data_IF_820904425886
#
_entry.id   IF_820904425886
#
_cell.length_a   1.000
_cell.length_b   1.000
_cell.length_c   1.000
_cell.angle_alpha   90.00
_cell.angle_beta   90.00
_cell.angle_gamma   90.00
#
_symmetry.space_group_name_H-M   'P 1'
#
loop_
_entity.id
_entity.type
_entity.pdbx_description
1 polymer ?
#
# COMPACT_ATOMS: atom_id res chain seq x y z
N UNK A 1 11.82 -25.34 -6.39
CA UNK A 1 11.18 -24.03 -5.13
C UNK A 1 11.78 -22.48 -5.70
N UNK A 2 10.86 -22.07 -5.83
CA UNK A 2 11.33 -20.61 -6.41
C UNK A 2 11.25 -19.91 -4.90
N UNK A 3 12.79 -19.25 -4.70
CA UNK A 3 12.92 -18.10 -3.70
C UNK A 3 11.85 -17.43 -2.91
N UNK A 4 11.17 -16.83 -3.92
CA UNK A 4 9.85 -16.07 -3.88
C UNK A 4 8.67 -16.61 -2.72
N UNK A 5 9.01 -18.11 -3.16
CA UNK A 5 7.57 -18.75 -2.49
C UNK A 5 8.05 -18.84 -0.71
N UNK A 6 9.34 -18.93 -0.45
CA UNK A 6 10.02 -18.76 0.89
C UNK A 6 9.71 -17.50 1.53
N UNK A 7 9.10 -16.43 0.69
CA UNK A 7 9.57 -15.07 1.29
C UNK A 7 8.06 -14.89 1.30
N UNK A 8 6.94 -15.21 0.49
CA UNK A 8 5.59 -15.17 0.39
C UNK A 8 5.16 -15.84 1.90
N UNK A 9 5.64 -16.98 2.08
CA UNK A 9 5.05 -17.61 3.26
C UNK A 9 5.33 -17.28 4.83
N UNK A 10 6.56 -16.13 4.43
CA UNK A 10 7.50 -16.06 6.08
C UNK A 10 6.27 -14.26 6.45
N UNK A 11 5.87 -14.91 7.90
CA UNK A 11 5.14 -14.00 8.40
C UNK A 11 6.57 -12.46 9.02
N UNK A 12 7.46 -12.95 8.93
CA UNK A 12 9.02 -12.10 9.35
C UNK A 12 8.94 -11.18 8.54
N UNK A 13 9.18 -12.12 6.56
CA UNK A 13 9.15 -11.27 5.51
C UNK A 13 8.33 -10.06 5.19
N UNK A 14 7.19 -10.40 5.44
CA UNK A 14 5.79 -9.72 5.61
C UNK A 14 5.66 -8.91 6.41
N UNK A 15 6.79 -8.93 7.18
CA UNK A 15 6.88 -7.93 8.28
C UNK A 15 7.82 -6.75 8.37
N UNK A 16 8.77 -7.05 7.33
CA UNK A 16 10.03 -6.52 6.58
C UNK A 16 9.68 -5.39 5.74
N UNK A 17 8.79 -6.14 5.25
CA UNK A 17 8.44 -5.40 3.44
C UNK A 17 7.19 -4.11 3.95
N UNK A 18 6.20 -4.47 4.90
CA UNK A 18 5.29 -3.27 5.19
C UNK A 18 5.96 -2.45 6.24
N UNK A 19 7.03 -2.41 7.18
CA UNK A 19 7.87 -1.38 7.34
C UNK A 19 8.94 -0.19 6.97
N UNK A 20 9.53 -1.18 5.66
CA UNK A 20 9.92 -0.93 4.07
C UNK A 20 9.04 0.15 4.07
N UNK A 21 7.90 -0.48 3.18
CA UNK A 21 6.66 0.49 2.61
C UNK A 21 6.59 1.18 3.39
N UNK A 22 6.33 1.79 4.44
CA UNK A 22 5.71 2.83 5.48
C UNK A 22 7.41 3.82 5.54
N UNK A 23 8.31 3.35 5.59
CA UNK A 23 9.52 4.34 5.85
C UNK A 23 9.90 5.39 4.57
N UNK A 24 9.47 4.30 3.15
CA UNK A 24 9.46 4.42 2.08
C UNK A 24 8.06 5.92 2.26
N UNK A 25 7.20 5.96 2.46
CA UNK A 25 6.20 6.38 2.80
C UNK A 25 6.63 7.67 2.82
N UNK A 26 7.00 7.57 4.51
CA UNK A 26 7.38 8.99 5.04
C UNK A 26 8.64 9.47 4.61
N UNK A 27 9.79 8.70 4.14
CA UNK A 27 10.48 9.58 2.99
C UNK A 27 9.82 10.32 2.18
N UNK A 28 8.74 9.95 1.48
CA UNK A 28 8.28 11.10 0.21
C UNK A 28 6.85 11.71 0.80
N UNK A 29 7.30 12.30 1.85
CA UNK A 29 6.30 12.72 2.53
C UNK A 29 4.46 12.50 2.57
N UNK A 30 4.75 11.04 2.99
CA UNK A 30 3.62 10.45 3.97
C UNK A 30 3.67 10.33 5.56
N UNK A 31 3.06 9.94 5.94
CA UNK A 31 3.32 9.40 7.30
C UNK A 31 3.38 8.24 7.44
N UNK A 32 4.44 7.90 9.00
CA UNK A 32 5.28 7.24 9.35
C UNK A 32 4.52 5.62 9.76
N UNK A 33 3.28 5.43 9.44
CA UNK A 33 2.95 4.45 9.77
C UNK A 33 1.75 3.75 9.17
N UNK A 34 1.92 4.77 7.93
CA UNK A 34 0.94 4.82 6.66
C UNK A 34 1.68 4.08 5.74
N UNK A 35 0.96 2.84 4.93
CA UNK A 35 2.06 2.35 3.72
C UNK A 35 1.68 2.89 2.63
N UNK A 36 2.40 2.80 1.36
CA UNK A 36 2.43 3.63 0.26
C UNK A 36 1.14 2.87 -0.24
N UNK A 37 0.54 1.64 -0.42
CA UNK A 37 -0.54 1.29 -0.69
C UNK A 37 -1.81 1.90 0.15
N UNK A 38 -1.57 2.12 1.36
CA UNK A 38 -2.65 3.06 1.99
C UNK A 38 -3.26 4.27 1.07
N UNK A 39 -2.03 5.12 1.05
CA UNK A 39 -2.10 5.93 0.79
C UNK A 39 -2.62 6.49 -1.02
N UNK A 40 -2.36 5.35 -1.79
CA UNK A 40 -3.03 5.23 -3.16
C UNK A 40 -3.61 4.86 -3.30
N UNK A 41 -4.79 4.01 -2.26
CA UNK A 41 -5.80 3.57 -2.05
C UNK A 41 -7.12 4.85 -1.84
N UNK A 42 -6.27 5.58 -0.73
CA UNK A 42 -7.23 6.96 -0.27
C UNK A 42 -6.99 7.80 -1.95
N UNK A 43 -6.07 8.06 -1.86
CA UNK A 43 -5.73 9.10 -3.10
C UNK A 43 -6.48 8.34 -4.61
N UNK A 44 -6.64 7.18 -4.83
CA UNK A 44 -7.74 7.02 -5.82
C UNK A 44 -9.12 7.25 -5.57
N UNK A 45 -9.32 6.74 -4.22
CA UNK A 45 -10.92 7.40 -3.62
C UNK A 45 -11.20 8.93 -3.60
N UNK A 46 -10.15 9.72 -3.80
CA UNK A 46 -10.23 11.06 -4.25
C UNK A 46 -10.14 11.34 -5.75
N UNK A 47 -10.08 10.65 -6.28
CA UNK A 47 -9.93 10.89 -8.10
C UNK A 47 -8.54 11.54 -8.33
N UNK A 48 -7.46 11.03 -7.26
CA UNK A 48 -6.33 11.71 -8.06
C UNK A 48 -5.73 10.67 -9.05
N UNK A 49 -5.08 11.37 -10.29
CA UNK A 49 -5.16 10.14 -11.14
C UNK A 49 -3.79 9.21 -11.08
N UNK A 50 -2.80 9.99 -10.56
CA UNK A 50 -1.64 9.06 -10.31
C UNK A 50 -1.53 7.48 -9.53
N UNK A 51 -2.47 8.14 -8.46
CA UNK A 51 -2.71 7.16 -7.37
C UNK A 51 -3.66 5.99 -8.25
N UNK A 52 -4.60 6.36 -9.20
CA UNK A 52 -5.59 5.16 -9.98
C UNK A 52 -4.57 4.66 -10.78
N UNK A 53 -4.02 5.12 -11.57
CA UNK A 53 -2.80 4.59 -11.69
C UNK A 53 -1.72 3.65 -11.55
N UNK A 54 -1.65 4.31 -10.68
CA UNK A 54 -0.69 3.13 -9.48
C UNK A 54 -1.62 1.56 -8.89
N UNK A 55 -2.73 1.69 -8.34
CA UNK A 55 -3.66 1.01 -7.85
C UNK A 55 -3.83 -0.04 -9.29
N UNK A 56 -3.88 0.59 -10.61
CA UNK A 56 -4.35 -0.31 -11.66
C UNK A 56 -3.27 -1.27 -12.01
N UNK A 57 -1.74 -0.36 -11.89
CA UNK A 57 -1.03 -1.39 -12.10
C UNK A 57 -0.64 -2.74 -10.73
N UNK A 58 -0.70 -2.10 -9.70
CA UNK A 58 -0.87 -2.96 -8.39
C UNK A 58 -1.55 -4.49 -8.83
N UNK A 59 -3.19 -4.03 -8.98
CA UNK A 59 -4.43 -4.95 -9.46
C UNK A 59 -3.49 -5.91 -10.34
N UNK A 60 -2.90 -5.63 -11.30
CA UNK A 60 -2.17 -6.51 -12.18
C UNK A 60 -1.71 -7.54 -11.73
N UNK A 61 -0.78 -7.47 -10.77
CA UNK A 61 -0.09 -8.73 -9.23
C UNK A 61 -1.01 -8.44 -8.54
N UNK A 62 -1.99 -8.05 -8.01
CA UNK A 62 -2.60 -8.76 -6.47
C UNK A 62 -4.10 -7.85 -6.78
N UNK A 63 -4.77 -8.53 -7.85
CA UNK A 63 -6.18 -8.02 -7.69
C UNK A 63 -7.15 -7.18 -6.07
N UNK A 64 -7.18 -5.94 -6.72
CA UNK A 64 -7.41 -5.32 -5.37
C UNK A 64 -6.63 -4.92 -4.28
N UNK A 65 -5.63 -4.92 -4.71
CA UNK A 65 -4.83 -4.58 -3.34
C UNK A 65 -5.03 -3.15 -3.15
N UNK A 66 -4.43 -2.44 -3.25
CA UNK A 66 -4.93 -0.82 -3.12
C UNK A 66 -6.09 -1.00 -2.05
N UNK A 67 -7.10 -1.10 -2.28
CA UNK A 67 -8.45 -1.32 -1.74
C UNK A 67 -8.80 -1.98 -0.22
N UNK A 68 -7.76 -3.22 -0.54
CA UNK A 68 -7.66 -4.04 0.76
C UNK A 68 -6.41 -3.19 1.64
N UNK A 69 -5.20 -2.76 1.36
CA UNK A 69 -4.20 -2.28 1.90
C UNK A 69 -4.55 -0.86 2.78
N UNK A 70 -6.20 -0.41 2.43
CA UNK A 70 -6.46 1.16 3.21
C UNK A 70 -6.44 0.77 4.57
N UNK A 71 -5.86 1.70 5.16
CA UNK A 71 -5.43 1.75 6.34
C UNK A 71 -6.23 3.28 6.98
N UNK A 72 -7.51 2.96 7.24
CA UNK A 72 -8.56 4.02 7.54
C UNK A 72 -8.41 4.84 9.18
N UNK A 73 -7.57 4.16 9.57
CA UNK A 73 -7.10 5.21 10.90
C UNK A 73 -5.67 5.28 10.85
N UNK A 74 -4.83 5.21 9.59
CA UNK A 74 -3.68 5.57 9.91
C UNK A 74 -3.35 6.93 8.64
N UNK A 75 -2.48 7.65 8.84
CA UNK A 75 -1.92 8.85 7.84
C UNK A 75 -3.33 10.09 7.58
N UNK A 76 -3.76 10.31 6.38
CA UNK A 76 -4.81 11.25 6.33
C UNK A 76 -6.03 10.58 6.17
N UNK A 77 -7.46 11.68 6.32
CA UNK A 77 -8.35 10.83 6.58
C UNK A 77 -9.18 10.04 5.59
N UNK A 78 -9.60 8.89 5.34
CA UNK A 78 -10.60 8.51 4.36
C UNK A 78 -11.56 9.70 3.81
N UNK A 79 -12.05 9.87 2.55
CA UNK A 79 -13.17 10.30 1.93
C UNK A 79 -14.22 10.05 2.18
N UNK A 80 -14.71 10.47 2.47
CA UNK A 80 -16.51 10.38 3.06
C UNK A 80 -17.58 10.17 1.88
N UNK A 81 -18.13 8.88 2.14
CA UNK A 81 -18.98 8.60 0.60
C UNK A 81 -19.91 9.91 0.08
#
# INVERSE_FOLDING_TARGET
MSLLQLLAGNRRAVRVFVGADQTLNAAIGGSEDETISSRAGKGAKRGIWRYCLLCRLLDRVDPGHCDRSIEPDEGGPLPKP
#
